data_IF_014125041777
#
_entry.id   IF_014125041777
#
_cell.length_a   1.000
_cell.length_b   1.000
_cell.length_c   1.000
_cell.angle_alpha   90.00
_cell.angle_beta   90.00
_cell.angle_gamma   90.00
#
_symmetry.space_group_name_H-M   'P 1'
#
loop_
_entity.id
_entity.type
_entity.pdbx_description
1 polymer ?
#
# COMPACT_ATOMS: atom_id res chain seq x y z
N UNK A 1 -53.61 -18.22 22.60
CA UNK A 1 -53.25 -18.85 22.00
C UNK A 1 -51.90 -17.52 21.65
N UNK A 2 -50.83 -17.84 22.17
CA UNK A 2 -50.20 -16.30 22.21
C UNK A 2 -49.21 -16.24 20.20
N UNK A 3 -49.70 -14.93 20.03
CA UNK A 3 -48.72 -14.54 18.84
C UNK A 3 -47.23 -14.40 19.63
N UNK A 4 -46.22 -15.32 18.87
CA UNK A 4 -45.38 -13.96 18.72
C UNK A 4 -44.91 -13.46 17.79
N UNK A 5 -44.57 -11.91 17.88
CA UNK A 5 -44.20 -11.20 17.49
C UNK A 5 -42.71 -11.63 17.11
N UNK A 6 -42.25 -12.43 16.03
CA UNK A 6 -40.86 -12.28 15.27
C UNK A 6 -40.26 -10.55 15.38
N UNK A 7 -39.48 -10.00 16.41
CA UNK A 7 -38.80 -9.03 16.14
C UNK A 7 -37.29 -9.13 15.22
N UNK A 8 -37.99 -9.36 13.93
CA UNK A 8 -36.36 -9.38 13.31
C UNK A 8 -35.59 -7.56 14.04
N UNK A 9 -34.52 -8.75 14.66
CA UNK A 9 -33.63 -7.51 14.51
C UNK A 9 -32.36 -7.59 13.78
N UNK A 10 -32.49 -6.32 12.95
CA UNK A 10 -31.99 -5.99 11.82
C UNK A 10 -30.66 -5.93 12.44
N UNK A 11 -29.33 -6.35 12.10
CA UNK A 11 -28.28 -6.34 12.03
C UNK A 11 -27.52 -4.94 11.89
N UNK A 12 -27.47 -4.41 11.84
CA UNK A 12 -26.67 -2.93 11.74
C UNK A 12 -25.34 -3.03 10.58
N UNK A 13 -25.82 -2.81 9.15
CA UNK A 13 -25.12 -2.67 8.08
C UNK A 13 -23.72 -2.43 8.85
N UNK A 14 -22.86 -3.73 8.45
CA UNK A 14 -21.46 -3.27 8.97
C UNK A 14 -20.65 -2.40 8.18
N UNK A 15 -20.43 -1.19 8.32
CA UNK A 15 -20.04 0.02 7.34
C UNK A 15 -18.66 -0.67 6.75
N UNK A 16 -18.88 -0.84 5.69
CA UNK A 16 -17.50 -1.03 4.97
C UNK A 16 -16.11 -0.19 5.11
N UNK A 17 -15.25 -0.77 6.49
CA UNK A 17 -14.00 -0.18 6.29
C UNK A 17 -13.02 -0.54 5.18
N UNK A 18 -12.54 0.28 4.18
CA UNK A 18 -11.92 0.14 2.80
C UNK A 18 -10.27 -0.18 3.66
N UNK A 19 -9.70 0.13 4.89
CA UNK A 19 -8.42 0.31 5.23
C UNK A 19 -8.80 -0.99 6.39
N UNK A 20 -9.43 -1.68 6.30
CA UNK A 20 -9.50 -3.14 7.23
C UNK A 20 -9.09 -4.49 6.25
N UNK A 21 -8.07 -4.83 7.15
CA UNK A 21 -6.93 -5.56 6.79
C UNK A 21 -7.60 -7.43 6.89
N UNK A 22 -8.65 -7.66 6.54
CA UNK A 22 -9.08 -8.79 5.97
C UNK A 22 -9.31 -9.12 4.45
N UNK A 23 -8.36 -8.27 4.16
CA UNK A 23 -8.82 -8.73 2.25
C UNK A 23 -7.68 -8.69 2.20
N UNK A 24 -6.91 -9.57 0.61
CA UNK A 24 -5.88 -9.69 -0.21
C UNK A 24 -5.59 -8.58 -0.87
N UNK A 25 -6.73 -7.88 -1.15
CA UNK A 25 -6.34 -6.12 -1.46
C UNK A 25 -7.04 -5.47 -0.39
N UNK A 26 -6.33 -4.22 0.15
CA UNK A 26 -6.86 -3.53 0.97
C UNK A 26 -6.39 -2.33 0.37
N UNK A 27 -6.97 -1.54 1.28
CA UNK A 27 -6.15 0.37 0.82
C UNK A 27 -4.42 0.35 1.15
N UNK A 28 -4.02 -0.58 1.79
CA UNK A 28 -2.59 -0.56 2.14
C UNK A 28 -1.58 -1.49 0.65
N UNK A 29 -2.43 -1.99 -0.04
CA UNK A 29 -1.92 -2.03 -1.36
C UNK A 29 -1.21 -1.22 -2.57
N UNK A 30 -2.50 0.17 -1.57
CA UNK A 30 -1.83 1.08 -3.02
C UNK A 30 -0.34 1.74 -2.35
N UNK A 31 -0.34 2.38 -1.25
CA UNK A 31 1.39 2.07 -0.94
C UNK A 31 2.41 1.43 -1.40
N UNK A 32 2.15 0.14 -1.38
CA UNK A 32 3.45 -0.73 -1.97
C UNK A 32 3.08 -0.90 -3.18
N UNK A 33 2.27 -0.45 -3.74
CA UNK A 33 2.33 -0.28 -5.43
C UNK A 33 3.37 1.02 -5.58
N UNK A 34 2.66 2.37 -5.47
CA UNK A 34 3.70 3.23 -5.54
C UNK A 34 4.65 3.16 -5.13
N UNK A 35 4.97 2.80 -3.92
CA UNK A 35 6.59 2.01 -3.57
C UNK A 35 7.50 2.32 -4.48
N UNK A 36 6.76 0.93 -5.43
CA UNK A 36 7.39 0.22 -6.52
C UNK A 36 7.63 1.04 -7.76
N UNK A 37 6.76 2.55 -7.93
CA UNK A 37 6.86 3.02 -8.98
C UNK A 37 7.61 4.09 -8.88
N UNK A 38 7.43 4.32 -7.75
CA UNK A 38 8.45 5.79 -7.18
C UNK A 38 10.05 5.25 -7.14
N UNK A 39 10.19 4.16 -6.69
CA UNK A 39 11.94 3.77 -6.40
C UNK A 39 12.37 3.29 -7.76
N UNK A 40 11.35 2.54 -8.66
CA UNK A 40 12.32 3.01 -10.28
C UNK A 40 12.16 4.36 -10.69
N UNK A 41 10.97 5.41 -10.65
CA UNK A 41 11.95 6.86 -11.10
C UNK A 41 12.57 7.30 -10.25
N UNK A 42 13.33 7.57 -9.15
CA UNK A 42 13.92 8.00 -8.58
C UNK A 42 15.30 7.73 -8.60
N UNK A 43 15.50 6.20 -8.90
CA UNK A 43 16.61 5.83 -9.41
C UNK A 43 17.00 6.40 -11.11
N UNK A 44 15.97 6.40 -11.79
CA UNK A 44 16.51 7.37 -13.26
C UNK A 44 16.54 8.30 -12.97
N UNK A 45 16.30 9.01 -12.09
CA UNK A 45 16.20 10.67 -11.96
C UNK A 45 17.48 10.77 -11.03
N UNK A 46 17.71 9.68 -9.77
CA UNK A 46 19.24 10.09 -9.70
C UNK A 46 20.19 9.36 -10.07
N UNK A 47 20.61 8.56 -11.40
CA UNK A 47 21.15 7.34 -11.86
C UNK A 47 21.54 6.38 -11.21
N UNK A 48 20.86 5.85 -10.35
CA UNK A 48 20.88 4.86 -9.96
C UNK A 48 20.46 3.92 -10.67
N UNK A 49 21.67 2.23 -10.90
CA UNK A 49 21.52 1.29 -12.28
C UNK A 49 19.86 0.77 -11.39
N UNK A 50 19.00 0.41 -12.85
CA UNK A 50 17.53 0.15 -12.20
C UNK A 50 18.00 -1.68 -11.49
N UNK A 51 18.79 -2.45 -11.23
CA UNK A 51 19.24 -3.66 -10.50
C UNK A 51 19.26 -3.51 -9.08
N UNK A 52 20.24 -2.59 -9.21
CA UNK A 52 20.03 -1.87 -7.92
C UNK A 52 19.14 -1.38 -7.14
N UNK A 53 18.28 -0.37 -7.84
CA UNK A 53 17.07 -0.20 -7.23
C UNK A 53 16.59 -0.71 -6.72
N UNK A 54 15.77 -2.08 -8.03
CA UNK A 54 15.34 -3.64 -7.80
C UNK A 54 15.74 -3.96 -6.35
N UNK A 55 16.78 -4.12 -5.85
CA UNK A 55 17.46 -4.81 -4.92
C UNK A 55 17.09 -4.30 -3.52
N UNK A 56 17.43 -2.68 -3.74
CA UNK A 56 16.74 -1.85 -2.49
C UNK A 56 15.44 -1.86 -2.23
N UNK A 57 14.63 -2.01 -3.23
CA UNK A 57 12.91 -1.83 -3.56
C UNK A 57 12.58 -3.47 -2.67
N UNK A 58 13.46 -4.46 -3.16
CA UNK A 58 13.00 -6.14 -2.12
C UNK A 58 13.68 -5.97 -0.76
N UNK A 59 14.33 -5.03 -0.88
CA UNK A 59 14.98 -4.99 0.98
C UNK A 59 14.36 -4.23 1.52
N UNK A 60 13.88 -2.99 1.38
CA UNK A 60 13.18 -2.36 1.44
C UNK A 60 11.28 -2.62 1.99
N UNK A 61 11.10 -3.64 0.99
CA UNK A 61 9.82 -4.22 1.09
C UNK A 61 9.40 -5.40 2.57
N UNK A 62 10.79 -5.87 2.45
CA UNK A 62 10.90 -7.41 3.61
C UNK A 62 11.40 -6.14 5.09
N UNK A 63 11.88 -5.30 5.07
CA UNK A 63 12.19 -4.65 6.44
C UNK A 63 10.72 -4.11 6.63
N UNK A 64 9.80 -3.90 5.85
CA UNK A 64 8.22 -3.00 6.33
C UNK A 64 7.69 -3.97 6.66
N UNK A 65 7.30 -5.31 5.97
CA UNK A 65 6.87 -6.29 6.72
C UNK A 65 7.29 -6.79 8.21
N UNK A 66 8.56 -7.01 8.03
CA UNK A 66 9.08 -6.77 9.66
C UNK A 66 8.81 -5.91 10.42
N UNK A 67 8.82 -4.74 10.05
CA UNK A 67 8.20 -3.75 11.36
C UNK A 67 7.23 -3.76 11.41
N UNK A 68 6.01 -4.06 10.39
CA UNK A 68 4.96 -4.51 10.88
C UNK A 68 4.80 -5.54 12.04
N UNK A 69 5.51 -6.65 11.50
CA UNK A 69 5.49 -8.07 12.58
C UNK A 69 5.81 -7.29 13.94
N UNK A 70 7.15 -6.56 14.32
CA UNK A 70 7.66 -6.20 15.27
C UNK A 70 6.49 -4.95 16.23
N UNK A 71 5.57 -4.17 15.53
CA UNK A 71 4.64 -3.42 16.15
C UNK A 71 3.17 -4.20 16.48
N UNK A 72 3.63 -5.73 16.36
CA UNK A 72 2.19 -6.55 16.43
C UNK A 72 0.86 -6.58 15.42
N UNK A 73 1.46 -5.82 14.45
CA UNK A 73 0.15 -6.19 13.60
C UNK A 73 -0.24 -7.25 12.72
N UNK A 74 -1.73 -7.60 13.12
CA UNK A 74 -1.97 -9.17 12.72
C UNK A 74 -2.49 -8.60 11.00
N UNK A 75 -1.69 -9.50 10.08
CA UNK A 75 -2.17 -9.32 8.27
C UNK A 75 -2.14 -10.80 8.26
N UNK A 76 -3.70 -11.21 7.09
CA UNK A 76 -3.45 -12.29 6.17
C UNK A 76 -2.50 -12.51 5.72
N UNK A 77 -1.86 -13.94 5.52
CA UNK A 77 -0.93 -14.60 4.88
C UNK A 77 -0.65 -13.52 3.48
N UNK A 78 -2.30 -13.62 2.95
CA UNK A 78 -2.10 -13.01 1.15
C UNK A 78 -1.95 -11.45 1.21
N UNK A 79 -2.04 -11.00 2.38
CA UNK A 79 -2.00 -9.68 2.47
C UNK A 79 -0.43 -9.44 2.35
N UNK A 80 0.08 -10.25 3.76
CA UNK A 80 1.84 -10.23 3.55
C UNK A 80 2.48 -10.44 1.85
N UNK A 81 1.83 -11.60 1.61
CA UNK A 81 1.98 -11.48 0.32
C UNK A 81 2.05 -10.84 -0.89
N UNK A 82 0.90 -9.98 -0.85
CA UNK A 82 0.20 -8.56 -1.90
C UNK A 82 1.14 -7.72 -1.80
N UNK A 83 1.83 -7.00 -0.76
CA UNK A 83 2.30 -6.06 0.11
C UNK A 83 4.21 -6.62 -0.24
N UNK A 84 4.12 -7.64 -0.39
CA UNK A 84 5.65 -7.88 -0.86
C UNK A 84 5.86 -8.20 -2.32
N UNK A 85 4.78 -8.48 -3.57
CA UNK A 85 4.80 -8.66 -4.52
C UNK A 85 4.29 -7.67 -5.08
N UNK A 86 3.35 -6.56 -4.86
CA UNK A 86 2.93 -5.66 -5.61
C UNK A 86 4.23 -4.75 -5.66
N UNK A 87 5.20 -4.19 -4.68
CA UNK A 87 6.38 -3.24 -5.49
C UNK A 87 7.50 -3.61 -6.10
N UNK A 88 7.28 -5.04 -6.53
CA UNK A 88 8.44 -5.53 -7.03
C UNK A 88 7.66 -6.18 -8.91
N UNK A 89 6.23 -5.90 -8.48
CA UNK A 89 5.51 -5.69 -10.20
C UNK A 89 5.26 -4.59 -10.76
N UNK A 90 5.18 -3.43 -9.63
CA UNK A 90 4.87 -2.06 -9.75
C UNK A 90 6.45 -1.60 -10.76
N UNK A 91 7.64 -1.60 -9.42
CA UNK A 91 9.14 -1.88 -10.10
C UNK A 91 9.41 -2.33 -11.47
N UNK A 92 9.28 -3.35 -11.89
CA UNK A 92 9.43 -4.07 -12.58
C UNK A 92 8.55 -3.26 -14.31
N UNK A 93 6.87 -2.79 -13.74
CA UNK A 93 6.57 -2.46 -15.16
C UNK A 93 7.15 -1.19 -15.42
N UNK A 94 7.41 -0.62 -14.17
CA UNK A 94 7.84 0.65 -14.25
C UNK A 94 9.68 1.06 -15.32
N UNK A 95 9.97 0.07 -14.59
CA UNK A 95 11.62 -0.17 -15.18
C UNK A 95 11.74 -0.19 -16.85
N UNK A 96 10.59 -1.42 -16.90
CA UNK A 96 10.46 -1.86 -18.61
C UNK A 96 9.68 -0.68 -19.43
N UNK A 97 9.08 0.58 -18.89
CA UNK A 97 8.67 1.85 -19.45
C UNK A 97 9.64 2.41 -19.75
N UNK A 98 10.04 2.79 -18.73
CA UNK A 98 11.44 3.70 -18.65
C UNK A 98 13.16 3.07 -19.11
N UNK A 99 12.81 1.57 -19.97
CA UNK A 99 13.60 1.27 -20.61
C UNK A 99 13.12 1.25 -22.20
N UNK A 100 11.92 1.17 -22.68
CA UNK A 100 11.39 1.17 -23.35
C UNK A 100 11.31 2.64 -24.32
N UNK A 101 10.97 3.54 -23.75
CA UNK A 101 10.42 5.13 -23.81
C UNK A 101 11.72 5.97 -23.34
N UNK A 102 12.25 6.76 -24.24
CA UNK A 102 13.12 7.72 -23.92
C UNK A 102 12.06 9.19 -22.82
N UNK A 103 12.95 9.62 -22.21
CA UNK A 103 12.17 11.16 -21.27
C UNK A 103 12.97 11.78 -21.09
N UNK A 104 12.22 13.14 -21.10
CA UNK A 104 13.08 13.93 -20.70
C UNK A 104 13.28 14.43 -19.10
N UNK A 105 14.35 14.51 -18.55
CA UNK A 105 14.12 14.98 -16.86
C UNK A 105 13.42 15.68 -16.48
N UNK A 106 12.80 16.48 -17.07
CA UNK A 106 11.62 17.40 -16.67
C UNK A 106 10.60 16.93 -16.68
N UNK A 107 10.37 15.60 -17.41
CA UNK A 107 9.26 14.92 -17.23
C UNK A 107 9.16 14.03 -16.15
N UNK A 108 10.21 13.09 -16.55
CA UNK A 108 10.43 12.45 -15.11
C UNK A 108 10.42 12.89 -13.72
N UNK A 109 10.58 13.91 -13.42
CA UNK A 109 10.73 15.00 -12.59
C UNK A 109 9.26 15.30 -12.25
N UNK A 110 8.66 15.56 -12.97
CA UNK A 110 6.95 15.97 -12.66
C UNK A 110 6.02 14.39 -12.22
N UNK A 111 6.51 13.32 -13.04
CA UNK A 111 5.48 12.16 -12.86
C UNK A 111 6.37 11.82 -11.73
N UNK A 112 7.53 11.90 -11.04
CA UNK A 112 8.15 11.20 -9.87
C UNK A 112 7.07 12.14 -8.59
N UNK A 113 7.37 13.45 -8.95
CA UNK A 113 6.70 14.42 -7.95
C UNK A 113 5.34 13.78 -7.43
N UNK A 114 4.18 14.11 -8.39
CA UNK A 114 2.88 13.45 -8.54
C UNK A 114 3.02 12.30 -8.17
N UNK A 115 3.89 11.15 -8.17
CA UNK A 115 3.67 9.83 -7.79
C UNK A 115 3.90 9.71 -6.05
N UNK A 116 5.13 10.60 -5.83
CA UNK A 116 5.56 11.03 -4.40
C UNK A 116 4.48 11.48 -3.34
N UNK A 117 3.96 12.32 -4.30
CA UNK A 117 3.06 13.28 -3.41
C UNK A 117 1.81 12.03 -3.17
N UNK A 118 1.26 11.04 -4.14
CA UNK A 118 -0.43 10.41 -4.07
C UNK A 118 0.41 9.57 -3.01
N UNK A 119 1.63 9.02 -3.10
CA UNK A 119 2.46 8.05 -1.82
C UNK A 119 2.18 8.91 -0.89
N UNK A 120 3.00 9.65 -0.42
CA UNK A 120 2.58 10.63 0.95
C UNK A 120 1.07 10.53 1.42
N UNK A 121 0.07 10.98 0.14
CA UNK A 121 -1.05 11.15 1.15
C UNK A 121 -1.53 9.64 1.43
N UNK A 122 -1.52 8.63 0.76
CA UNK A 122 -2.27 7.66 0.84
C UNK A 122 -1.64 6.53 2.19
N UNK A 123 -0.13 7.02 2.52
CA UNK A 123 0.10 6.72 3.66
C UNK A 123 -0.32 7.07 4.93
N UNK A 124 -0.28 8.46 4.87
CA UNK A 124 -0.76 9.79 5.88
C UNK A 124 -2.31 9.26 5.87
N UNK A 125 -3.09 8.63 5.02
CA UNK A 125 -4.24 8.78 5.35
C UNK A 125 -4.43 7.25 5.75
N UNK A 126 -3.85 6.12 5.32
CA UNK A 126 -3.74 5.09 6.19
C UNK A 126 -3.36 5.07 7.91
N UNK A 127 -2.49 6.11 8.02
CA UNK A 127 -1.55 6.39 9.49
C UNK A 127 -2.75 6.88 10.32
N UNK A 128 -3.05 7.46 9.21
CA UNK A 128 -4.48 8.43 9.98
C UNK A 128 -5.59 7.11 10.63
N UNK A 129 -6.16 6.60 9.65
CA UNK A 129 -7.17 5.85 9.89
C UNK A 129 -6.89 4.52 10.75
N UNK A 130 -5.72 4.21 10.50
CA UNK A 130 -4.98 3.14 12.04
C UNK A 130 -5.43 3.60 13.64
N UNK A 131 -4.41 5.44 13.31
CA UNK A 131 -4.67 5.74 14.62
C UNK A 131 -5.97 6.38 15.15
N UNK A 132 -7.50 6.02 14.41
CA UNK A 132 -8.36 6.22 14.71
C UNK A 132 -9.05 4.97 15.47
N UNK A 133 -8.84 3.97 14.46
CA UNK A 133 -9.09 2.67 14.91
C UNK A 133 -8.86 2.30 16.29
N UNK A 134 -7.27 2.50 16.50
CA UNK A 134 -6.80 2.47 17.62
C UNK A 134 -7.69 3.17 18.93
N UNK A 135 -7.49 4.28 18.86
CA UNK A 135 -8.39 5.18 19.88
C UNK A 135 -9.49 4.46 20.07
N UNK A 136 -10.18 3.84 19.49
CA UNK A 136 -11.94 3.47 19.20
C UNK A 136 -11.50 2.27 20.23
N UNK A 137 -10.33 0.99 19.99
CA UNK A 137 -10.32 0.18 20.58
C UNK A 137 -9.46 0.36 22.53
N UNK A 138 -9.37 1.66 22.87
CA UNK A 138 -8.77 1.70 23.89
C UNK A 138 -9.69 2.75 24.91
N UNK A 139 -11.19 2.73 24.13
CA UNK A 139 -12.23 3.30 24.80
C UNK A 139 -13.26 2.63 25.30
#
# INVERSE_FOLDING_TARGET
METFEETIIERPKQKRDWWKRKRAFDLWSIPHFLFGILTALTSSLIGIPLPNALILTIVLAILWEWYEKLIGIKETILNIISDFILPIVAFTATALVLRTYSFHPEDLLVVTSAVLFLYIFTNLSGWLAYRRRKREFMR
#
